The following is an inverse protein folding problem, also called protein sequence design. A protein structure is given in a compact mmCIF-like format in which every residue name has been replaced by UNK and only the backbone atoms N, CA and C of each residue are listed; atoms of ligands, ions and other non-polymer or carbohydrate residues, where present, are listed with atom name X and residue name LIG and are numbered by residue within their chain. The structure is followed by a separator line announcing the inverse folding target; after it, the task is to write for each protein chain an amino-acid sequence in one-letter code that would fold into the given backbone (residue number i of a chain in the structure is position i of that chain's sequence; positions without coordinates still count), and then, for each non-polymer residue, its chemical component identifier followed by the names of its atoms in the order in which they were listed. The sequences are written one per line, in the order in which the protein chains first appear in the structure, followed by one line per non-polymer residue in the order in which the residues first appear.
data_IF_909052059599
#
_entry.id   IF_909052059599
#
_cell.length_a   1.000
_cell.length_b   1.000
_cell.length_c   1.000
_cell.angle_alpha   90.00
_cell.angle_beta   90.00
_cell.angle_gamma   90.00
#
_symmetry.space_group_name_H-M   'P 1'
#
loop_
_entity.id
_entity.type
_entity.pdbx_description
1 polymer ?
#
# COMPACT_ATOMS: atom_id res chain seq x y z
N UNK A 1 -72.21 -31.28 -28.45
CA UNK A 1 -71.22 -30.08 -28.01
C UNK A 1 -70.34 -30.01 -26.95
N UNK A 2 -69.39 -31.13 -26.89
CA UNK A 2 -68.69 -31.43 -25.67
C UNK A 2 -67.11 -31.10 -26.07
N UNK A 3 -67.10 -30.76 -27.22
CA UNK A 3 -65.97 -30.57 -27.62
C UNK A 3 -64.89 -29.08 -27.10
N UNK A 4 -65.87 -28.13 -27.13
CA UNK A 4 -65.56 -26.57 -27.28
C UNK A 4 -64.73 -26.52 -25.75
N UNK A 5 -65.58 -27.15 -24.55
CA UNK A 5 -64.82 -27.31 -23.70
C UNK A 5 -63.62 -27.64 -22.75
N UNK A 6 -63.49 -28.99 -23.80
CA UNK A 6 -61.63 -29.23 -23.91
C UNK A 6 -60.83 -28.37 -23.75
N UNK A 7 -61.24 -27.15 -25.45
CA UNK A 7 -60.41 -26.47 -25.26
C UNK A 7 -59.78 -25.66 -24.31
N UNK A 8 -60.81 -25.05 -23.68
CA UNK A 8 -60.65 -23.85 -22.72
C UNK A 8 -60.02 -24.60 -21.79
N UNK A 9 -59.82 -25.32 -20.88
CA UNK A 9 -59.15 -26.18 -20.21
C UNK A 9 -57.94 -26.59 -20.18
N UNK A 10 -57.42 -27.19 -21.69
CA UNK A 10 -55.95 -27.12 -22.37
C UNK A 10 -55.06 -25.69 -22.47
N UNK A 11 -55.89 -24.86 -22.76
CA UNK A 11 -55.09 -23.52 -22.99
C UNK A 11 -54.19 -23.11 -21.61
N UNK A 12 -55.01 -23.65 -19.93
CA UNK A 12 -54.05 -23.41 -18.97
C UNK A 12 -52.81 -23.92 -19.02
N UNK A 13 -52.81 -25.43 -19.10
CA UNK A 13 -52.55 -26.30 -19.14
C UNK A 13 -50.90 -25.89 -20.27
N UNK A 14 -51.19 -25.46 -21.48
CA UNK A 14 -50.25 -25.06 -22.12
C UNK A 14 -49.40 -23.90 -21.71
N UNK A 15 -50.13 -22.47 -21.15
CA UNK A 15 -49.33 -21.76 -20.50
C UNK A 15 -49.09 -21.82 -19.95
N UNK A 16 -49.03 -22.77 -18.97
CA UNK A 16 -47.89 -23.77 -17.63
C UNK A 16 -47.07 -23.96 -18.12
N UNK A 17 -47.28 -24.55 -19.19
CA UNK A 17 -46.20 -25.51 -19.96
C UNK A 17 -45.17 -24.58 -20.16
N UNK A 18 -45.65 -23.40 -21.02
CA UNK A 18 -44.28 -22.90 -21.68
C UNK A 18 -43.98 -21.99 -20.51
N UNK A 19 -44.69 -21.39 -19.33
CA UNK A 19 -43.91 -21.06 -18.26
C UNK A 19 -42.90 -21.32 -17.65
N UNK A 20 -43.07 -22.97 -17.27
CA UNK A 20 -42.48 -23.57 -17.02
C UNK A 20 -40.58 -23.66 -17.83
N UNK A 21 -41.14 -23.78 -18.75
CA UNK A 21 -40.01 -24.36 -20.13
C UNK A 21 -39.40 -22.92 -19.59
N UNK A 22 -39.68 -21.73 -20.12
CA UNK A 22 -39.18 -20.32 -19.92
C UNK A 22 -38.59 -20.19 -18.64
N UNK A 23 -39.03 -20.27 -17.73
CA UNK A 23 -38.32 -20.26 -16.07
C UNK A 23 -37.29 -21.61 -16.14
N UNK A 24 -37.08 -22.25 -17.19
CA UNK A 24 -35.37 -23.34 -16.62
C UNK A 24 -34.79 -22.94 -17.77
N UNK A 25 -34.96 -22.46 -18.95
CA UNK A 25 -34.12 -21.84 -19.92
C UNK A 25 -33.91 -20.45 -19.45
N UNK A 26 -34.48 -19.93 -19.06
CA UNK A 26 -34.11 -18.65 -18.16
C UNK A 26 -32.95 -18.76 -17.07
N UNK A 27 -33.30 -19.93 -16.01
CA UNK A 27 -32.22 -20.41 -14.89
C UNK A 27 -31.08 -20.72 -15.59
N UNK A 28 -31.23 -21.36 -16.41
CA UNK A 28 -29.88 -22.30 -17.21
C UNK A 28 -29.07 -21.06 -18.00
N UNK A 29 -29.56 -20.30 -18.03
CA UNK A 29 -28.87 -18.76 -18.71
C UNK A 29 -28.31 -18.03 -17.90
N UNK A 30 -29.01 -17.78 -16.33
CA UNK A 30 -28.37 -17.30 -15.41
C UNK A 30 -27.43 -18.18 -14.53
N UNK A 31 -27.31 -19.16 -14.50
CA UNK A 31 -26.37 -19.85 -14.03
C UNK A 31 -24.90 -19.85 -14.66
N UNK A 32 -24.97 -19.98 -15.97
CA UNK A 32 -23.70 -20.15 -16.95
C UNK A 32 -23.24 -18.13 -16.52
N UNK A 33 -24.02 -17.43 -16.67
CA UNK A 33 -23.47 -15.95 -16.80
C UNK A 33 -22.90 -15.59 -15.13
N UNK A 34 -23.51 -15.94 -14.23
CA UNK A 34 -23.01 -16.20 -12.41
C UNK A 34 -21.95 -16.75 -12.27
N UNK A 35 -21.58 -18.27 -13.36
CA UNK A 35 -20.03 -18.77 -13.47
C UNK A 35 -19.22 -17.88 -14.11
N UNK A 36 -19.54 -16.97 -15.23
CA UNK A 36 -18.40 -16.52 -15.51
C UNK A 36 -18.42 -15.08 -15.02
N UNK A 37 -19.01 -14.41 -14.07
CA UNK A 37 -19.46 -13.69 -13.26
C UNK A 37 -18.14 -13.74 -11.88
N UNK A 38 -18.61 -14.77 -11.49
CA UNK A 38 -17.18 -15.38 -10.07
C UNK A 38 -16.08 -15.69 -11.10
N UNK A 39 -15.72 -16.09 -12.24
CA UNK A 39 -14.53 -16.35 -12.97
C UNK A 39 -14.09 -15.04 -12.99
N UNK A 40 -14.36 -14.06 -13.65
CA UNK A 40 -14.11 -12.60 -13.93
C UNK A 40 -13.81 -12.06 -12.56
N UNK A 41 -14.43 -12.33 -11.61
CA UNK A 41 -14.26 -12.27 -10.43
C UNK A 41 -12.99 -12.34 -9.58
N UNK A 42 -12.85 -13.66 -10.21
CA UNK A 42 -11.76 -14.44 -8.72
C UNK A 42 -10.83 -14.05 -9.88
N UNK A 43 -10.23 -13.64 -11.32
CA UNK A 43 -9.22 -13.22 -11.87
C UNK A 43 -8.65 -11.97 -11.67
N UNK A 44 -9.75 -11.46 -11.39
CA UNK A 44 -9.82 -9.81 -10.77
C UNK A 44 -8.71 -9.77 -9.68
N UNK A 45 -9.09 -10.69 -8.10
CA UNK A 45 -8.50 -10.89 -7.17
C UNK A 45 -7.92 -11.38 -7.35
N UNK A 46 -7.13 -12.49 -8.03
CA UNK A 46 -5.95 -12.96 -8.31
C UNK A 46 -4.82 -11.98 -9.00
N UNK A 47 -5.29 -10.98 -9.45
CA UNK A 47 -4.24 -9.92 -9.89
C UNK A 47 -3.83 -8.44 -9.36
N UNK A 48 -5.19 -8.67 -8.44
CA UNK A 48 -4.86 -7.34 -7.00
C UNK A 48 -3.66 -8.38 -5.83
N UNK A 49 -4.00 -9.38 -5.89
CA UNK A 49 -3.39 -10.47 -4.66
C UNK A 49 -1.90 -10.59 -5.33
N UNK A 50 -1.88 -10.50 -6.56
CA UNK A 50 -0.28 -10.66 -6.69
C UNK A 50 0.41 -9.55 -6.97
N UNK A 51 -0.47 -8.24 -7.19
CA UNK A 51 0.15 -7.05 -6.91
C UNK A 51 0.56 -6.74 -5.15
N UNK A 52 -0.40 -6.76 -4.45
CA UNK A 52 -0.50 -6.82 -3.15
C UNK A 52 0.86 -7.78 -2.59
N UNK A 53 1.19 -8.42 -3.11
CA UNK A 53 2.53 -9.81 -3.27
C UNK A 53 3.59 -9.07 -3.28
N UNK A 54 3.11 -8.56 -4.73
CA UNK A 54 4.98 -7.93 -5.44
C UNK A 54 5.51 -6.83 -4.53
N UNK A 55 4.67 -5.59 -4.25
CA UNK A 55 4.36 -5.03 -3.09
C UNK A 55 5.31 -5.03 -1.94
N UNK A 56 4.55 -5.95 -1.38
CA UNK A 56 4.96 -6.78 -0.44
C UNK A 56 6.60 -6.98 -0.48
N UNK A 57 6.99 -8.01 -0.79
CA UNK A 57 8.39 -8.41 -1.31
C UNK A 57 9.25 -6.93 -1.48
N UNK A 58 8.66 -5.91 -2.60
CA UNK A 58 9.84 -4.50 -2.33
C UNK A 58 9.65 -4.34 -1.13
N UNK A 59 8.84 -3.73 -0.67
CA UNK A 59 8.47 -3.32 1.27
C UNK A 59 10.09 -3.77 1.61
N UNK A 60 9.41 -5.34 1.65
CA UNK A 60 10.81 -5.68 2.47
C UNK A 60 11.72 -5.70 2.57
N UNK A 61 12.28 -6.14 1.24
CA UNK A 61 13.63 -5.58 0.35
C UNK A 61 14.48 -4.18 1.24
N UNK A 62 13.43 -3.12 0.72
CA UNK A 62 13.49 -2.00 1.28
C UNK A 62 14.03 -1.70 2.89
N UNK A 63 12.48 -2.39 4.09
CA UNK A 63 12.85 -2.53 5.01
C UNK A 63 14.46 -3.03 5.39
N UNK A 64 14.73 -4.35 4.73
CA UNK A 64 16.14 -5.00 4.55
C UNK A 64 17.12 -3.94 4.76
N UNK A 65 17.49 -3.30 3.54
CA UNK A 65 18.61 -2.43 3.69
C UNK A 65 18.24 -1.41 4.22
N UNK A 66 17.33 -0.35 4.73
CA UNK A 66 16.93 0.75 6.08
C UNK A 66 17.96 -0.34 7.35
N UNK A 67 17.53 -1.81 7.79
CA UNK A 67 18.08 -1.90 8.64
C UNK A 67 19.26 -2.41 8.76
N UNK A 68 19.83 -2.79 7.61
CA UNK A 68 21.55 -2.84 6.91
C UNK A 68 21.91 -1.56 7.43
N UNK A 69 21.21 -0.36 6.80
CA UNK A 69 21.97 0.73 6.89
C UNK A 69 21.76 1.53 8.44
N UNK A 70 20.65 1.10 9.04
CA UNK A 70 20.54 1.24 10.74
C UNK A 70 21.48 0.71 11.54
N UNK A 71 22.01 -0.31 11.33
CA UNK A 71 23.06 -1.22 12.16
C UNK A 71 24.07 -0.42 12.38
N UNK A 72 24.00 -0.53 13.84
CA UNK A 72 24.94 0.45 14.64
C UNK A 72 26.64 0.02 14.55
N UNK A 73 26.97 -1.15 13.67
CA UNK A 73 28.12 -1.20 12.67
C UNK A 73 28.33 -0.74 11.55
N UNK A 74 27.15 -0.56 10.65
CA UNK A 74 27.39 0.04 9.72
C UNK A 74 27.59 1.66 9.68
N UNK A 75 26.93 2.08 11.15
CA UNK A 75 27.11 3.73 11.41
C UNK A 75 28.40 3.97 12.15
N UNK A 76 28.78 3.02 12.75
CA UNK A 76 29.89 3.11 13.45
C UNK A 76 31.27 3.21 12.08
N UNK A 77 30.91 2.84 11.31
CA UNK A 77 31.92 2.32 10.33
C UNK A 77 31.66 4.24 9.23
N UNK A 78 30.47 4.20 9.04
CA UNK A 78 30.24 5.48 8.44
C UNK A 78 30.85 6.97 9.13
N UNK A 79 30.71 6.78 10.45
CA UNK A 79 31.29 8.00 10.77
C UNK A 79 32.56 7.29 11.90
N UNK A 80 33.56 7.13 11.16
CA UNK A 80 34.93 6.41 11.66
C UNK A 80 35.43 7.52 11.83
N UNK A 81 36.18 8.09 12.41
CA UNK A 81 37.09 9.22 13.07
C UNK A 81 35.94 10.66 13.38
N UNK A 82 34.90 10.48 12.61
CA UNK A 82 34.05 11.79 12.62
C UNK A 82 33.52 12.02 13.75
N UNK A 83 32.88 11.14 14.48
CA UNK A 83 32.40 10.88 15.54
C UNK A 83 33.29 10.26 17.16
N UNK A 84 33.98 11.50 17.63
CA UNK A 84 34.60 10.98 18.70
C UNK A 84 34.52 10.83 19.63
N UNK A 85 33.85 10.77 20.98
CA UNK A 85 33.26 10.89 22.19
C UNK A 85 33.93 12.57 22.48
N UNK A 86 33.11 13.24 22.68
CA UNK A 86 33.10 14.25 23.52
C UNK A 86 33.99 14.75 24.87
N UNK A 87 35.59 14.95 25.10
CA UNK A 87 35.55 14.68 26.72
C UNK A 87 34.90 15.03 27.50
N UNK A 88 34.42 14.59 28.64
CA UNK A 88 33.26 15.23 29.74
C UNK A 88 33.43 16.37 29.97
N UNK A 89 34.22 17.11 30.00
CA UNK A 89 34.54 18.36 30.22
C UNK A 89 33.90 19.63 29.05
N UNK A 90 33.52 19.02 28.00
CA UNK A 90 33.18 19.92 26.71
C UNK A 90 31.42 19.16 26.92
N UNK A 91 31.04 18.02 27.55
CA UNK A 91 29.80 18.00 27.73
C UNK A 91 28.75 19.09 28.57
N UNK A 92 28.12 19.78 28.23
CA UNK A 92 26.73 20.96 28.79
C UNK A 92 26.00 19.96 28.74
N UNK A 93 25.27 19.62 30.48
CA UNK A 93 24.14 19.27 30.54
C UNK A 93 23.00 20.36 30.70
N UNK A 94 21.99 20.92 29.46
CA UNK A 94 20.98 22.35 29.32
C UNK A 94 19.90 21.69 30.45
N UNK A 95 19.59 22.72 31.42
CA UNK A 95 17.80 22.10 31.82
C UNK A 95 17.04 22.47 31.21
N UNK A 96 15.23 22.00 31.22
CA UNK A 96 14.56 22.12 30.64
C UNK A 96 14.73 23.86 30.14
N UNK A 97 14.17 24.40 31.43
CA UNK A 97 14.16 25.96 31.66
C UNK A 97 15.26 27.01 30.76
N UNK A 98 16.54 26.35 30.64
CA UNK A 98 17.34 26.62 29.68
C UNK A 98 17.19 26.29 28.26
N UNK A 99 16.83 25.45 28.02
CA UNK A 99 16.39 25.05 27.14
C UNK A 99 15.34 26.04 26.06
N UNK A 100 14.27 26.19 26.51
CA UNK A 100 13.31 27.09 26.63
C UNK A 100 13.46 28.23 25.98
N UNK A 101 14.82 29.39 26.88
CA UNK A 101 14.90 30.12 26.56
C UNK A 101 16.06 30.23 25.85
N UNK A 102 16.66 29.67 25.16
CA UNK A 102 17.68 29.54 24.34
C UNK A 102 16.48 29.29 22.70
N UNK A 103 15.53 28.91 22.93
CA UNK A 103 15.02 28.84 21.56
C UNK A 103 14.55 30.15 21.40
N UNK A 104 13.90 30.63 22.35
CA UNK A 104 13.36 31.77 22.53
C UNK A 104 14.48 33.22 21.98
N UNK A 105 16.02 32.88 22.21
CA UNK A 105 16.32 33.48 21.26
C UNK A 105 16.75 33.30 20.09
N UNK A 106 16.35 34.42 18.92
CA UNK A 106 16.42 34.41 17.35
C UNK A 106 18.41 33.98 17.45
N UNK A 107 18.54 32.92 16.72
CA UNK A 107 19.87 32.67 16.35
C UNK A 107 20.50 33.74 16.26
N UNK A 108 22.01 34.43 16.38
CA UNK A 108 22.88 34.98 15.94
C UNK A 108 23.27 34.10 14.24
N UNK A 109 23.26 35.52 13.57
CA UNK A 109 23.30 35.54 11.89
C UNK A 109 24.55 34.97 11.49
N UNK A 110 26.17 34.58 12.18
CA UNK A 110 27.26 33.78 11.87
C UNK A 110 26.75 32.64 11.84
N UNK A 111 25.80 31.62 12.31
CA UNK A 111 25.64 30.12 11.99
C UNK A 111 24.65 30.00 10.51
N UNK A 112 24.27 30.89 9.97
CA UNK A 112 24.10 30.79 8.63
C UNK A 112 24.99 30.61 7.36
N UNK A 113 25.83 31.52 7.46
CA UNK A 113 26.72 31.54 6.28
C UNK A 113 27.87 29.85 5.65
N UNK A 114 27.74 29.31 7.00
CA UNK A 114 28.69 27.85 7.38
C UNK A 114 28.06 26.75 6.58
N UNK A 115 26.61 26.85 6.26
CA UNK A 115 25.78 25.83 5.38
C UNK A 115 25.89 26.44 3.70
N UNK A 116 26.12 27.61 3.08
CA UNK A 116 26.11 27.74 2.38
C UNK A 116 27.27 27.69 1.27
N UNK A 117 28.80 27.32 2.20
CA UNK A 117 29.53 26.90 1.40
C UNK A 117 29.64 25.30 1.71
N UNK A 118 29.56 24.92 2.31
CA UNK A 118 29.29 23.14 1.90
C UNK A 118 28.18 22.70 1.29
N UNK A 119 27.51 23.69 0.78
CA UNK A 119 26.56 23.61 -0.58
C UNK A 119 27.00 23.67 -1.92
N UNK A 120 28.54 24.23 -1.79
CA UNK A 120 28.82 24.18 -3.49
C UNK A 120 30.03 23.40 -3.29
N UNK A 121 30.10 22.56 -2.41
CA UNK A 121 31.14 21.73 -2.86
C UNK A 121 30.87 20.60 -3.93
N UNK A 122 30.81 19.97 -5.18
CA UNK A 122 29.90 18.84 -5.97
C UNK A 122 30.08 17.44 -5.02
N UNK A 123 29.12 16.71 -5.30
CA UNK A 123 29.43 15.24 -4.82
C UNK A 123 30.51 14.94 -5.19
N UNK A 124 31.48 14.07 -4.55
CA UNK A 124 32.06 13.46 -4.94
C UNK A 124 31.72 11.63 -5.62
N UNK A 125 31.82 12.14 -6.94
CA UNK A 125 31.44 10.93 -7.81
C UNK A 125 32.71 9.39 -7.36
N UNK A 126 32.31 8.25 -7.06
CA UNK A 126 33.82 7.20 -6.88
C UNK A 126 33.13 6.42 -8.10
N UNK A 127 34.25 6.48 -8.56
CA UNK A 127 34.14 5.69 -10.00
C UNK A 127 35.49 5.09 -9.59
#
# INVERSE_FOLDING_TARGET
MKFFQSIKSSSKFLLTGIALLTTIAAGSLGIVWLRVEISRTAEDSRKLEKEVAENARELRGLNAKRAKELNPSSLKALVGNRLSKPKPSRVFFVKDAEFQRRQSLTLPHHFRQRRKATANSQPLVLR
#
